data_IF_784965755715
#
_entry.id   IF_784965755715
#
_cell.length_a   1.000
_cell.length_b   1.000
_cell.length_c   1.000
_cell.angle_alpha   90.00
_cell.angle_beta   90.00
_cell.angle_gamma   90.00
#
_symmetry.space_group_name_H-M   'P 1'
#
loop_
_entity.id
_entity.type
_entity.pdbx_description
1 polymer ?
#
# COMPACT_ATOMS: atom_id res chain seq x y z
N UNK A 1 -11.15 5.18 -10.76
CA UNK A 1 -11.73 4.03 -9.66
C UNK A 1 -11.68 2.62 -9.99
N UNK A 2 -11.39 1.82 -9.42
CA UNK A 2 -11.40 0.30 -10.22
C UNK A 2 -13.64 -0.37 -10.19
N UNK A 3 -13.54 -1.28 -10.82
CA UNK A 3 -15.09 -1.88 -10.71
C UNK A 3 -15.44 -1.85 -9.14
N UNK A 4 -16.44 -2.42 -8.92
CA UNK A 4 -17.26 -2.76 -7.60
C UNK A 4 -16.47 -3.97 -7.28
N UNK A 5 -15.87 -4.18 -5.61
CA UNK A 5 -15.58 -5.57 -5.04
C UNK A 5 -16.44 -5.70 -3.90
N UNK A 6 -16.43 -6.72 -3.85
CA UNK A 6 -17.65 -7.57 -2.61
C UNK A 6 -16.75 -7.17 -1.62
N UNK A 7 -14.65 -7.44 -1.25
CA UNK A 7 -14.42 -7.06 -0.39
C UNK A 7 -13.02 -6.46 -0.35
N UNK A 8 -12.39 -5.93 0.51
CA UNK A 8 -11.19 -5.23 0.42
C UNK A 8 -10.11 -5.96 -0.56
N UNK A 9 -9.91 -7.27 -0.10
CA UNK A 9 -8.74 -7.84 -0.58
C UNK A 9 -9.05 -8.04 -1.93
N UNK A 10 -10.09 -8.07 -2.65
CA UNK A 10 -10.49 -8.45 -4.37
C UNK A 10 -9.95 -6.82 -4.49
N UNK A 11 -10.62 -5.69 -4.30
CA UNK A 11 -9.74 -4.44 -4.77
C UNK A 11 -8.29 -4.62 -4.61
N UNK A 12 -7.79 -5.00 -3.28
CA UNK A 12 -6.31 -4.81 -3.39
C UNK A 12 -5.54 -5.69 -4.68
N UNK A 13 -6.10 -7.40 -4.42
CA UNK A 13 -5.53 -7.95 -5.67
C UNK A 13 -5.84 -6.83 -7.22
N UNK A 14 -7.00 -6.32 -7.29
CA UNK A 14 -6.85 -5.62 -8.47
C UNK A 14 -5.48 -4.55 -8.45
N UNK A 15 -5.80 -3.30 -7.62
CA UNK A 15 -4.57 -2.56 -8.15
C UNK A 15 -3.22 -3.04 -7.50
N UNK A 16 -3.02 -4.17 -7.46
CA UNK A 16 -1.52 -5.33 -7.47
C UNK A 16 -1.71 -5.81 -8.70
N UNK A 17 -2.30 -5.77 -9.59
CA UNK A 17 -2.94 -6.12 -11.03
C UNK A 17 -2.30 -5.40 -11.75
N UNK A 18 -2.61 -3.82 -11.33
CA UNK A 18 -2.41 -2.93 -12.45
C UNK A 18 -1.02 -2.52 -12.33
N UNK A 19 -0.80 -2.39 -11.05
CA UNK A 19 0.95 -2.33 -10.74
C UNK A 19 2.02 -2.61 -11.47
N UNK A 20 1.52 -4.37 -11.29
CA UNK A 20 2.41 -5.30 -12.13
C UNK A 20 3.98 -5.39 -12.27
N UNK A 21 4.75 -5.43 -12.95
CA UNK A 21 6.17 -5.07 -13.14
C UNK A 21 6.53 -3.48 -13.24
N UNK A 22 5.88 -2.48 -13.31
CA UNK A 22 6.10 -1.07 -13.21
C UNK A 22 6.71 -0.69 -11.86
N UNK A 23 7.63 -1.07 -11.18
CA UNK A 23 7.90 -1.04 -10.14
C UNK A 23 9.77 0.18 -10.03
N UNK A 24 9.81 1.21 -10.53
CA UNK A 24 10.96 1.95 -10.47
C UNK A 24 10.90 2.51 -9.39
N UNK A 25 9.69 2.90 -8.68
CA UNK A 25 9.23 3.94 -7.67
C UNK A 25 8.02 2.84 -6.87
N UNK A 26 7.72 3.60 -5.92
CA UNK A 26 6.68 2.68 -5.42
C UNK A 26 5.55 3.50 -5.63
N UNK A 27 4.50 2.61 -5.84
CA UNK A 27 3.23 2.97 -6.39
C UNK A 27 2.23 2.78 -5.15
N UNK A 28 0.96 3.56 -5.12
CA UNK A 28 0.44 3.56 -4.18
C UNK A 28 -1.51 4.08 -3.95
N UNK A 29 -2.23 3.81 -3.35
CA UNK A 29 -3.39 4.74 -3.10
C UNK A 29 -4.04 3.94 -1.62
N UNK A 30 -5.45 3.83 -2.58
CA UNK A 30 -6.56 3.55 -0.87
C UNK A 30 -7.94 2.33 -1.97
N UNK A 31 -8.36 1.45 -0.87
CA UNK A 31 -9.35 0.79 -0.59
C UNK A 31 -9.91 1.45 0.07
N UNK A 32 -11.55 2.22 -0.67
CA UNK A 32 -12.63 2.53 -0.27
C UNK A 32 -13.98 1.92 -0.44
N UNK A 33 -14.55 2.25 0.42
CA UNK A 33 -15.77 1.32 0.76
C UNK A 33 -17.13 2.52 1.08
N UNK A 34 -18.08 1.89 0.43
CA UNK A 34 -19.40 2.71 -0.14
C UNK A 34 -20.22 2.62 1.04
N UNK A 35 -21.49 2.84 1.08
CA UNK A 35 -22.77 3.06 2.13
C UNK A 35 -23.28 1.69 1.78
N UNK A 36 -23.41 1.23 0.12
CA UNK A 36 -23.91 -0.44 -0.12
C UNK A 36 -22.78 -1.35 0.33
N UNK A 37 -21.62 -1.27 1.07
CA UNK A 37 -21.13 -2.16 1.33
C UNK A 37 -19.61 -2.37 0.13
N UNK A 38 -19.59 -1.69 -0.88
CA UNK A 38 -18.97 -2.32 -2.21
C UNK A 38 -17.23 -1.65 -2.02
N UNK A 39 -16.51 -2.18 -2.22
CA UNK A 39 -15.28 -1.90 -2.41
C UNK A 39 -14.68 -1.58 -3.36
N UNK A 40 -13.81 -0.65 -3.79
CA UNK A 40 -13.35 0.12 -4.43
C UNK A 40 -11.68 0.30 -4.73
N UNK A 41 -10.61 0.10 -5.57
CA UNK A 41 -9.56 0.26 -5.37
C UNK A 41 -8.98 1.98 -6.64
N UNK A 42 -8.43 2.87 -5.89
CA UNK A 42 -8.08 4.10 -6.35
C UNK A 42 -6.81 3.64 -7.03
N UNK A 43 -7.07 4.11 -8.67
CA UNK A 43 -6.22 4.27 -9.48
C UNK A 43 -4.54 4.26 -9.06
N UNK A 44 -3.45 3.56 -8.90
CA UNK A 44 -2.38 3.20 -8.43
C UNK A 44 -1.57 4.48 -8.61
N UNK A 45 -0.79 5.56 -7.91
CA UNK A 45 -0.42 6.97 -7.95
C UNK A 45 1.12 6.23 -7.41
N UNK A 46 1.79 7.17 -8.79
CA UNK A 46 3.50 7.01 -8.73
C UNK A 46 3.79 8.26 -6.78
N UNK A 47 4.98 7.08 -6.09
CA UNK A 47 5.15 7.72 -5.20
C UNK A 47 6.98 8.40 -5.63
N UNK A 48 7.35 7.87 -4.72
CA UNK A 48 8.99 8.24 -4.88
C UNK A 48 10.03 6.69 -4.60
N UNK A 49 11.07 6.98 -5.02
CA UNK A 49 11.99 5.09 -5.40
C UNK A 49 11.73 4.03 -3.83
N UNK A 50 11.64 5.26 -2.67
CA UNK A 50 11.53 4.47 -1.41
C UNK A 50 10.03 4.84 -0.77
N UNK A 51 9.35 5.60 -1.27
CA UNK A 51 8.65 5.38 -0.13
C UNK A 51 6.98 6.12 -0.90
N UNK A 52 6.05 6.14 0.18
CA UNK A 52 4.83 6.47 -0.78
C UNK A 52 4.12 7.49 0.48
N UNK A 53 3.76 8.69 0.02
CA UNK A 53 3.36 9.60 0.96
C UNK A 53 1.38 8.95 0.32
N UNK A 54 0.61 9.00 1.44
CA UNK A 54 -1.04 8.76 1.35
C UNK A 54 -1.71 9.97 0.88
N UNK A 55 -1.20 11.18 1.02
CA UNK A 55 -1.44 12.25 1.06
C UNK A 55 -1.94 12.97 -0.39
N UNK A 56 -0.79 12.03 -1.44
CA UNK A 56 -1.24 12.02 -2.88
C UNK A 56 -2.72 11.56 -2.85
N UNK A 57 -2.96 10.63 -2.68
CA UNK A 57 -4.43 9.98 -3.00
C UNK A 57 -5.81 10.34 -1.70
N UNK A 58 -5.54 10.60 -0.83
CA UNK A 58 -6.49 11.21 0.07
C UNK A 58 -6.20 12.49 0.84
N UNK A 59 -6.95 13.61 0.83
CA UNK A 59 -6.92 14.83 1.30
C UNK A 59 -6.86 14.63 3.26
N UNK A 60 -6.04 16.12 3.35
CA UNK A 60 -5.52 16.06 4.51
C UNK A 60 -6.62 17.55 5.37
N UNK A 61 -6.76 17.11 6.91
CA UNK A 61 -7.56 18.63 7.28
C UNK A 61 -6.09 19.51 8.34
N UNK A 62 -6.73 20.64 8.26
CA UNK A 62 -5.80 21.36 9.08
C UNK A 62 -4.54 20.97 10.05
N UNK A 63 -4.67 20.26 10.30
CA UNK A 63 -3.90 19.15 11.81
C UNK A 63 -3.64 18.18 10.83
N UNK A 64 -3.61 17.78 9.51
CA UNK A 64 -2.79 16.59 8.93
C UNK A 64 -3.60 15.66 9.38
N UNK A 65 -4.52 15.35 9.81
CA UNK A 65 -5.81 13.97 9.49
C UNK A 65 -6.26 14.17 7.98
N UNK A 66 -6.22 12.90 7.74
CA UNK A 66 -7.18 12.60 6.30
C UNK A 66 -8.49 12.75 6.72
N UNK A 67 -9.42 13.19 5.80
CA UNK A 67 -10.77 13.11 5.24
C UNK A 67 -11.28 11.93 4.43
N UNK A 68 -11.89 11.39 4.95
CA UNK A 68 -12.87 10.71 4.10
C UNK A 68 -13.25 11.04 3.03
N UNK A 69 -13.18 10.75 1.49
CA UNK A 69 -13.88 11.31 0.45
C UNK A 69 -15.65 11.21 0.49
N UNK A 70 -16.41 12.56 0.12
CA UNK A 70 -17.82 12.18 -0.27
C UNK A 70 -18.29 10.69 -0.58
N UNK A 71 -19.34 10.20 0.46
CA UNK A 71 -19.52 8.65 -0.24
C UNK A 71 -18.83 7.74 0.05
N UNK A 72 -17.81 7.84 1.10
CA UNK A 72 -16.74 6.40 1.28
C UNK A 72 -16.40 6.69 2.76
N UNK A 73 -15.78 5.35 2.65
CA UNK A 73 -15.04 5.80 3.98
C UNK A 73 -13.57 4.88 3.24
N UNK A 74 -12.73 5.05 4.42
CA UNK A 74 -11.57 3.79 4.00
C UNK A 74 -10.93 2.58 4.46
N UNK A 75 -11.38 2.13 3.89
CA UNK A 75 -10.63 0.35 4.15
C UNK A 75 -9.70 0.22 4.70
N UNK A 76 -8.62 0.52 3.56
CA UNK A 76 -6.80 0.81 3.66
C UNK A 76 -6.45 1.40 2.87
N UNK A 77 -5.42 1.60 2.91
CA UNK A 77 -3.92 2.08 2.29
C UNK A 77 -3.63 0.62 1.38
N UNK A 78 -2.73 0.93 0.21
CA UNK A 78 -1.95 0.01 -0.29
C UNK A 78 -0.75 0.92 -0.99
N UNK A 79 0.41 0.26 -1.15
CA UNK A 79 1.59 0.78 -1.34
C UNK A 79 2.58 -1.12 -2.43
N UNK A 80 3.34 -0.78 -3.31
CA UNK A 80 4.14 -1.06 -3.39
C UNK A 80 5.77 -0.97 -3.10
N UNK A 81 6.38 -2.14 -3.44
CA UNK A 81 8.34 -1.56 -3.39
C UNK A 81 8.82 -1.83 -4.62
N UNK A 82 9.54 -1.08 -4.70
CA UNK A 82 10.50 -1.02 -6.14
C UNK A 82 11.47 -2.45 -6.02
N UNK A 83 11.21 -2.86 -7.21
CA UNK A 83 11.78 -3.80 -8.10
C UNK A 83 13.88 -3.37 -8.35
N UNK A 84 13.32 -2.61 -8.38
CA UNK A 84 15.15 -1.76 -9.12
C UNK A 84 16.07 -2.24 -8.43
N UNK A 85 16.97 -3.52 -7.75
CA UNK A 85 17.75 -4.26 -7.23
C UNK A 85 19.23 -3.17 -7.38
N UNK A 86 19.23 -2.82 -8.16
CA UNK A 86 20.66 -1.56 -8.50
C UNK A 86 20.43 -0.42 -8.17
N UNK A 87 19.49 0.14 -8.06
CA UNK A 87 18.90 1.41 -7.10
C UNK A 87 18.86 1.27 -6.15
N UNK A 88 18.52 0.04 -5.69
CA UNK A 88 18.51 -0.07 -4.05
C UNK A 88 19.55 -0.33 -3.89
N UNK A 89 20.78 -0.80 -4.16
CA UNK A 89 22.16 -1.09 -3.17
C UNK A 89 22.51 0.09 -4.02
N UNK A 90 22.47 1.13 -4.31
CA UNK A 90 23.01 2.37 -4.49
C UNK A 90 22.67 3.49 -3.41
N UNK A 91 21.40 3.04 -3.19
CA UNK A 91 20.84 4.39 -1.64
C UNK A 91 21.32 3.42 -0.42
N UNK A 92 20.91 1.81 -0.58
CA UNK A 92 21.17 1.53 1.16
C UNK A 92 22.58 0.45 0.84
N UNK A 93 23.75 1.26 1.03
CA UNK A 93 24.99 0.44 1.07
C UNK A 93 25.39 -0.26 1.63
N UNK A 94 24.63 -0.12 2.65
CA UNK A 94 25.48 -0.97 3.74
C UNK A 94 24.17 -2.43 4.01
N UNK A 95 23.40 -2.47 2.76
CA UNK A 95 22.28 -3.90 2.88
C UNK A 95 23.23 -5.03 1.92
N UNK A 96 23.08 -6.05 2.45
CA UNK A 96 23.45 -7.04 1.51
C UNK A 96 21.96 -7.67 1.03
N UNK A 97 22.17 -8.71 -0.20
CA UNK A 97 21.13 -8.94 -0.90
C UNK A 97 19.73 -9.38 -0.33
N UNK A 98 20.49 -10.01 0.91
CA UNK A 98 19.16 -11.03 1.49
C UNK A 98 18.23 -9.86 2.26
N UNK A 99 18.81 -8.33 2.46
CA UNK A 99 18.21 -7.32 3.32
C UNK A 99 17.36 -6.67 2.32
N UNK A 100 17.85 -6.65 0.98
CA UNK A 100 17.37 -5.65 -0.59
C UNK A 100 16.25 -6.63 -0.77
N UNK A 101 16.36 -8.39 -0.62
CA UNK A 101 15.37 -8.81 -1.45
C UNK A 101 14.17 -9.61 0.01
N UNK A 102 14.18 -9.26 1.51
CA UNK A 102 13.30 -9.14 2.15
C UNK A 102 12.34 -7.57 2.46
N UNK A 103 13.67 -6.84 2.11
CA UNK A 103 12.37 -5.37 1.95
C UNK A 103 11.57 -4.98 0.65
N UNK A 104 11.80 -5.63 -0.15
CA UNK A 104 10.85 -5.01 -1.66
C UNK A 104 9.94 -6.01 -1.58
N UNK A 105 9.61 -7.24 -0.75
CA UNK A 105 8.86 -8.39 -0.25
C UNK A 105 7.91 -8.18 1.05
N UNK A 106 8.21 -7.35 1.54
CA UNK A 106 8.10 -7.43 2.88
C UNK A 106 7.50 -5.90 3.75
N UNK A 107 6.83 -5.48 4.25
CA UNK A 107 6.95 -4.35 5.21
C UNK A 107 7.95 -4.14 5.96
N UNK A 108 8.29 -2.67 5.59
CA UNK A 108 9.54 -2.02 6.29
C UNK A 108 8.99 -1.82 7.76
N UNK A 109 10.10 -1.44 8.64
CA UNK A 109 9.97 -1.33 10.08
C UNK A 109 9.00 0.54 9.98
N UNK A 110 9.41 1.28 8.96
CA UNK A 110 9.02 2.72 8.65
C UNK A 110 7.68 2.49 8.73
N UNK A 111 7.21 1.54 7.50
CA UNK A 111 5.97 1.10 6.76
C UNK A 111 4.84 0.54 8.60
N UNK A 112 5.39 -0.05 9.26
CA UNK A 112 4.93 -0.33 10.13
C UNK A 112 4.33 0.98 11.26
N UNK A 113 5.42 1.64 11.53
CA UNK A 113 5.03 2.79 12.09
C UNK A 113 3.80 3.52 11.44
N UNK A 114 3.87 4.07 9.98
CA UNK A 114 3.02 4.85 9.51
C UNK A 114 1.61 3.82 9.43
N UNK A 115 1.68 2.39 9.18
CA UNK A 115 0.41 2.33 9.42
C UNK A 115 -0.31 1.90 10.47
N UNK A 116 0.15 2.26 11.96
CA UNK A 116 -0.43 2.28 13.23
C UNK A 116 -0.56 3.67 13.72
N UNK A 117 0.16 4.74 12.60
CA UNK A 117 -0.23 5.59 13.22
C UNK A 117 -1.96 6.04 12.21
N UNK A 118 -1.69 5.25 10.92
CA UNK A 118 -2.86 5.60 10.34
C UNK A 118 -3.85 4.63 10.71
N UNK A 119 -4.14 3.85 11.66
CA UNK A 119 -4.44 2.86 11.97
C UNK A 119 -6.56 3.72 11.61
N UNK A 120 -6.02 4.95 12.73
CA UNK A 120 -7.87 5.73 13.10
C UNK A 120 -8.56 5.88 11.27
N UNK A 121 -7.72 6.08 10.53
CA UNK A 121 -8.56 6.30 9.28
C UNK A 121 -8.02 4.94 8.53
N UNK A 122 -7.07 4.34 8.23
CA UNK A 122 -7.42 3.04 7.78
C UNK A 122 -6.81 1.75 8.47
N UNK A 123 -7.98 1.31 8.84
CA UNK A 123 -7.15 0.12 9.91
C UNK A 123 -6.69 -1.16 9.04
N UNK A 124 -6.60 -1.42 7.73
CA UNK A 124 -5.46 -2.50 7.21
C UNK A 124 -4.56 -1.56 5.73
N UNK A 125 -3.64 -2.16 5.87
CA UNK A 125 -2.64 -2.01 4.72
C UNK A 125 -2.81 -3.18 3.99
N UNK A 126 -2.03 -2.76 2.45
CA UNK A 126 -1.71 -3.52 1.69
C UNK A 126 -0.02 -3.59 0.99
N UNK A 127 0.48 -4.80 1.31
CA UNK A 127 1.59 -4.48 0.41
C UNK A 127 1.60 -5.34 -0.73
N UNK A 128 2.24 -5.05 -2.02
CA UNK A 128 2.42 -5.00 -3.11
C UNK A 128 3.68 -5.71 -3.46
N UNK A 129 3.97 -7.07 -3.33
CA UNK A 129 5.55 -7.29 -3.23
C UNK A 129 5.99 -7.72 -4.64
N UNK A 130 7.11 -7.35 -5.16
CA UNK A 130 7.85 -7.75 -6.30
C UNK A 130 8.22 -9.46 -6.69
N UNK A 131 7.97 -10.13 -5.44
CA UNK A 131 7.51 -11.55 -5.74
C UNK A 131 6.22 -11.92 -6.31
N UNK A 132 5.12 -11.02 -6.75
CA UNK A 132 3.86 -11.72 -6.98
C UNK A 132 2.99 -11.87 -5.77
N UNK A 133 3.59 -11.51 -4.63
CA UNK A 133 2.82 -11.66 -3.10
C UNK A 133 1.63 -10.31 -2.55
N UNK A 134 1.08 -10.62 -2.04
CA UNK A 134 0.32 -9.37 -1.62
C UNK A 134 0.36 -10.00 -0.16
N UNK A 135 0.59 -8.66 0.32
CA UNK A 135 0.80 -9.13 2.06
C UNK A 135 -0.32 -8.11 2.71
N UNK A 136 -0.88 -8.34 3.47
CA UNK A 136 -1.92 -7.64 4.50
C UNK A 136 -1.81 -6.98 5.90
N UNK A 137 -1.57 -6.43 5.84
CA UNK A 137 -1.50 -5.36 7.88
C UNK A 137 -2.87 -5.16 8.34
N UNK A 138 -3.00 -5.53 9.50
CA UNK A 138 -4.15 -5.20 9.96
C UNK A 138 -3.86 -4.76 11.46
N UNK A 139 -3.90 -3.38 11.69
CA UNK A 139 -3.21 -2.33 12.69
C UNK A 139 -3.01 -3.13 13.76
N UNK A 140 -3.79 -3.74 14.57
CA UNK A 140 -4.30 -4.43 15.80
C UNK A 140 -2.92 -6.44 15.86
N UNK A 141 -2.78 -6.19 14.68
CA UNK A 141 -2.54 -7.70 14.22
C UNK A 141 -0.81 -7.84 13.80
N UNK A 142 -0.39 -9.00 13.03
CA UNK A 142 0.86 -9.11 12.70
C UNK A 142 0.54 -9.21 11.01
N UNK A 143 1.60 -8.78 9.91
CA UNK A 143 1.24 -8.90 8.62
C UNK A 143 0.67 -10.27 8.06
N UNK A 144 -0.01 -10.32 7.03
CA UNK A 144 -0.56 -11.60 6.96
C UNK A 144 -0.14 -11.71 5.62
N UNK A 145 0.03 -12.96 5.21
CA UNK A 145 0.42 -12.85 3.45
C UNK A 145 -0.77 -13.60 2.67
N UNK A 146 -1.25 -13.10 1.73
CA UNK A 146 -2.49 -13.36 0.68
C UNK A 146 -2.19 -13.50 -0.43
N UNK A 147 -2.38 -15.66 -0.88
CA UNK A 147 -1.92 -15.76 -1.76
C UNK A 147 -2.87 -15.22 -3.02
N UNK A 148 -2.16 -14.99 -4.58
CA UNK A 148 -3.00 -14.51 -5.40
C UNK A 148 -3.27 -15.27 -6.74
#
# INVERSE_FOLDING_TARGET
>A
MSPPFVNADDAARFAHLLIGHFRAVEYGGAILTDAEGRYFATRPVRGKTSSFDPTLVISTDSDGRFISPPGYTCAAFYHSHPADYEKLKSVFKHWGPEDIYTSINAFSPADMVLNRLNAYFAPAHYLSGVNGSLIKFISSGSPQENAL
#
